data_IF_630199225838
#
_entry.id   IF_630199225838
#
_cell.length_a   1.000
_cell.length_b   1.000
_cell.length_c   1.000
_cell.angle_alpha   90.00
_cell.angle_beta   90.00
_cell.angle_gamma   90.00
#
_symmetry.space_group_name_H-M   'P 1'
#
loop_
_entity.id
_entity.type
_entity.pdbx_description
1 polymer ?
#
# COMPACT_ATOMS: atom_id res chain seq x y z
N UNK A 1 -3.01 43.32 3.47
CA UNK A 1 -2.65 42.68 4.23
C UNK A 1 -3.87 41.31 4.20
N UNK A 2 -4.90 42.15 4.45
CA UNK A 2 -6.32 40.80 4.67
C UNK A 2 -6.26 39.92 3.37
N UNK A 3 -5.77 40.64 2.04
CA UNK A 3 -6.49 39.74 0.67
C UNK A 3 -5.55 39.07 0.91
N UNK A 4 -4.19 39.07 1.03
CA UNK A 4 -2.93 38.94 0.68
C UNK A 4 -3.12 37.40 1.50
N UNK A 5 -3.94 37.38 2.53
CA UNK A 5 -3.85 36.07 3.32
C UNK A 5 -5.07 35.48 2.79
N UNK A 6 -6.02 35.80 2.27
CA UNK A 6 -6.70 35.30 2.01
C UNK A 6 -6.80 34.53 0.96
N UNK A 7 -5.79 35.18 -0.03
CA UNK A 7 -4.80 34.59 -1.44
C UNK A 7 -4.09 33.59 -0.99
N UNK A 8 -3.51 33.40 0.05
CA UNK A 8 -2.49 32.15 0.14
C UNK A 8 -3.05 31.16 0.94
N UNK A 9 -4.31 31.38 1.24
CA UNK A 9 -5.27 30.34 2.24
C UNK A 9 -6.15 29.65 1.03
N UNK A 10 -7.03 30.10 0.33
CA UNK A 10 -8.54 29.84 -0.63
C UNK A 10 -7.96 30.16 -1.85
N UNK A 11 -7.07 31.09 -2.55
CA UNK A 11 -6.81 31.11 -4.18
C UNK A 11 -6.29 29.39 -4.38
N UNK A 12 -6.79 28.63 -5.59
CA UNK A 12 -6.02 27.89 -6.10
C UNK A 12 -4.52 27.78 -5.76
N UNK A 13 -4.14 26.75 -5.04
CA UNK A 13 -2.35 26.86 -5.72
C UNK A 13 -1.94 25.34 -5.96
N UNK A 14 -2.77 24.23 -6.27
CA UNK A 14 -2.71 23.16 -6.63
C UNK A 14 -2.89 23.18 -8.45
N UNK A 15 -1.61 22.78 -9.39
CA UNK A 15 -2.38 22.97 -10.54
C UNK A 15 -1.92 21.48 -11.58
N UNK A 16 -2.63 21.42 -12.54
CA UNK A 16 -3.06 20.41 -13.27
C UNK A 16 -2.14 20.39 -14.10
N UNK A 17 -1.16 19.33 -14.83
CA UNK A 17 -1.07 19.40 -16.67
C UNK A 17 -2.12 19.20 -17.02
N UNK A 18 -2.15 20.02 -18.40
CA UNK A 18 -3.46 19.82 -19.29
C UNK A 18 -3.54 18.36 -19.46
N UNK A 19 -4.77 17.57 -20.04
CA UNK A 19 -5.29 16.67 -19.22
C UNK A 19 -5.14 15.56 -18.98
N UNK A 20 -5.28 16.02 -17.67
CA UNK A 20 -4.82 15.34 -16.58
C UNK A 20 -5.90 15.36 -15.39
N UNK A 21 -6.72 14.04 -15.54
CA UNK A 21 -7.71 14.11 -14.63
C UNK A 21 -7.48 14.05 -13.19
N UNK A 22 -6.60 13.60 -12.79
CA UNK A 22 -5.77 12.85 -11.71
C UNK A 22 -4.69 12.95 -11.49
N UNK A 23 -3.91 13.15 -9.99
CA UNK A 23 -2.55 12.54 -9.95
C UNK A 23 -2.55 11.84 -8.31
N UNK A 24 -1.46 11.61 -8.30
CA UNK A 24 -1.22 10.11 -7.24
C UNK A 24 0.07 10.92 -6.94
N UNK A 25 -0.26 11.30 -5.47
CA UNK A 25 1.39 11.42 -4.97
C UNK A 25 1.47 10.72 -3.83
N UNK A 26 3.05 10.40 -3.71
CA UNK A 26 3.54 9.12 -2.44
C UNK A 26 4.10 9.90 -1.54
N UNK A 27 4.02 9.59 -0.33
CA UNK A 27 4.51 10.21 0.71
C UNK A 27 4.93 9.00 1.79
N UNK A 28 6.21 8.99 1.99
CA UNK A 28 7.29 7.64 2.38
C UNK A 28 7.05 7.86 4.04
N UNK A 29 7.07 6.86 4.49
CA UNK A 29 6.55 6.41 5.93
C UNK A 29 7.79 7.33 6.95
N UNK A 30 8.56 8.01 6.29
CA UNK A 30 9.80 8.32 6.80
C UNK A 30 9.99 9.87 6.82
N UNK A 31 8.83 10.37 5.93
CA UNK A 31 8.97 11.81 4.78
C UNK A 31 8.76 12.75 6.45
N UNK A 32 9.91 13.53 6.48
CA UNK A 32 9.40 14.96 7.08
C UNK A 32 8.73 15.96 6.17
N UNK A 33 8.53 17.36 6.64
CA UNK A 33 7.87 18.62 6.12
C UNK A 33 8.40 18.68 4.53
N UNK A 34 10.02 18.76 4.93
CA UNK A 34 10.58 18.98 3.28
C UNK A 34 10.51 17.99 2.16
N UNK A 35 10.72 17.00 2.64
CA UNK A 35 10.20 15.54 1.52
C UNK A 35 9.11 15.84 0.92
N UNK A 36 7.94 16.36 1.65
CA UNK A 36 6.44 16.52 1.35
C UNK A 36 6.47 17.50 0.42
N UNK A 37 7.30 18.85 0.34
CA UNK A 37 7.03 19.89 -0.03
C UNK A 37 7.98 19.77 -1.67
N UNK A 38 9.06 18.64 -1.57
CA UNK A 38 9.68 18.17 -2.37
C UNK A 38 8.90 17.54 -3.81
N UNK A 39 8.34 16.68 -2.98
CA UNK A 39 7.48 15.30 -3.89
C UNK A 39 6.19 16.51 -4.51
N UNK A 40 6.00 17.19 -3.75
CA UNK A 40 4.62 18.26 -4.74
C UNK A 40 5.45 19.04 -5.43
N UNK A 41 6.51 19.40 -5.39
CA UNK A 41 7.54 20.26 -6.30
C UNK A 41 8.09 19.32 -7.62
N UNK A 42 8.77 18.45 -7.05
CA UNK A 42 8.92 17.90 -8.41
C UNK A 42 7.64 17.33 -9.00
N UNK A 43 6.85 16.94 -8.44
CA UNK A 43 5.33 16.90 -9.29
C UNK A 43 4.56 18.03 -10.11
N UNK A 44 5.50 19.01 -9.96
CA UNK A 44 4.52 20.16 -10.55
C UNK A 44 3.13 20.45 -9.81
N UNK A 45 3.01 20.11 -8.60
CA UNK A 45 1.56 20.32 -8.42
C UNK A 45 1.40 21.81 -7.55
N UNK A 46 2.27 22.45 -7.22
CA UNK A 46 2.51 24.37 -6.61
C UNK A 46 2.79 24.43 -7.43
N UNK A 47 2.14 25.84 -7.30
CA UNK A 47 2.16 27.30 -8.23
C UNK A 47 3.19 27.98 -7.23
N UNK A 48 2.81 27.83 -5.75
CA UNK A 48 3.61 28.73 -5.04
C UNK A 48 3.89 28.15 -3.73
N UNK A 49 5.27 27.52 -3.57
CA UNK A 49 5.84 26.57 -2.68
C UNK A 49 5.87 27.21 -1.20
N UNK A 50 5.71 29.01 -1.57
CA UNK A 50 6.34 29.42 -0.04
C UNK A 50 4.81 29.85 0.36
N UNK A 51 3.76 30.02 0.48
CA UNK A 51 2.43 30.38 0.65
C UNK A 51 2.16 28.74 1.07
N UNK A 52 2.44 27.52 0.52
CA UNK A 52 1.95 26.55 1.09
C UNK A 52 2.72 25.90 1.97
N UNK A 53 4.13 26.12 2.33
CA UNK A 53 4.86 26.03 3.59
C UNK A 53 4.60 27.06 4.35
N UNK A 54 3.97 28.53 4.45
CA UNK A 54 3.41 29.04 5.43
C UNK A 54 2.42 28.62 6.25
N UNK A 55 1.25 28.21 5.03
CA UNK A 55 -0.28 27.74 5.60
C UNK A 55 0.01 26.51 6.84
N UNK A 56 1.16 25.55 6.09
CA UNK A 56 1.06 24.00 6.44
C UNK A 56 1.63 24.73 8.23
N UNK A 57 2.80 25.45 8.70
CA UNK A 57 3.04 25.72 9.55
C UNK A 57 2.18 26.51 10.28
N UNK A 58 1.38 27.00 10.25
CA UNK A 58 0.22 27.67 11.01
C UNK A 58 -0.64 26.43 11.28
N UNK A 59 -1.12 25.79 10.45
CA UNK A 59 -1.96 24.35 10.52
C UNK A 59 -1.47 23.26 11.39
N UNK A 60 -0.06 23.50 12.05
CA UNK A 60 0.88 22.44 12.58
C UNK A 60 0.76 21.40 11.71
N UNK A 61 0.69 21.40 10.35
CA UNK A 61 1.17 20.47 9.50
C UNK A 61 2.57 19.76 9.32
N UNK A 62 3.49 20.05 10.07
CA UNK A 62 4.86 20.21 9.66
C UNK A 62 5.44 19.12 10.71
N UNK A 63 4.57 18.93 11.96
CA UNK A 63 4.88 17.89 12.86
C UNK A 63 3.72 17.00 13.11
N UNK A 64 2.94 17.18 12.01
CA UNK A 64 1.79 15.71 12.08
C UNK A 64 1.81 15.32 10.40
N UNK A 65 3.03 14.75 9.88
CA UNK A 65 3.20 13.98 8.16
C UNK A 65 2.19 12.91 8.19
N UNK A 66 1.44 12.60 7.76
CA UNK A 66 0.40 11.22 7.44
C UNK A 66 1.21 10.47 6.15
N UNK A 67 2.10 9.73 6.03
CA UNK A 67 2.34 8.81 4.68
C UNK A 67 1.13 7.93 4.27
N UNK A 68 1.83 7.88 2.96
CA UNK A 68 0.93 7.08 1.63
C UNK A 68 0.56 8.01 0.49
N UNK A 69 -0.42 7.12 0.12
CA UNK A 69 -0.94 7.35 -1.45
C UNK A 69 -2.08 8.56 -1.06
N UNK A 70 -2.03 9.60 -1.67
CA UNK A 70 -2.97 10.64 -1.93
C UNK A 70 -3.46 10.95 -3.20
N UNK A 71 -4.57 10.92 -3.73
CA UNK A 71 -5.22 11.53 -4.77
C UNK A 71 -5.37 12.85 -4.68
N UNK A 72 -5.27 13.58 -5.44
CA UNK A 72 -5.21 14.92 -6.08
C UNK A 72 -6.53 14.97 -7.10
N UNK A 73 -7.35 15.10 -7.24
CA UNK A 73 -8.29 14.91 -8.49
C UNK A 73 -8.73 16.40 -8.91
N UNK A 74 -8.59 17.81 -8.55
CA UNK A 74 -9.14 19.33 -8.61
C UNK A 74 -7.90 19.75 -8.23
N UNK A 75 -8.26 20.82 -9.01
CA UNK A 75 -6.87 22.28 -8.74
C UNK A 75 -7.52 22.71 -6.88
N UNK A 76 -6.80 22.49 -5.89
CA UNK A 76 -6.92 22.94 -4.50
C UNK A 76 -6.14 24.15 -4.23
N UNK A 77 -6.93 24.40 -3.41
CA UNK A 77 -5.91 25.37 -2.63
C UNK A 77 -5.38 25.55 -1.37
N UNK A 78 -4.50 25.92 -0.64
CA UNK A 78 -3.39 25.25 0.62
C UNK A 78 -4.06 24.80 1.42
N UNK A 79 -5.54 25.53 1.84
CA UNK A 79 -6.10 24.45 3.17
C UNK A 79 -6.87 23.39 2.63
N UNK A 80 -7.25 23.24 1.53
CA UNK A 80 -7.97 21.66 1.18
C UNK A 80 -6.72 20.80 0.96
N UNK A 81 -5.66 20.81 0.70
CA UNK A 81 -4.85 20.47 0.05
C UNK A 81 -3.97 20.12 1.57
N UNK A 82 -4.03 21.02 2.13
CA UNK A 82 -3.25 20.45 3.66
C UNK A 82 -4.21 19.62 4.77
N UNK A 83 -5.71 20.39 4.54
CA UNK A 83 -5.95 19.38 4.84
C UNK A 83 -6.40 17.65 4.62
N UNK A 84 -6.52 17.79 3.37
CA UNK A 84 -6.00 16.08 2.86
C UNK A 84 -4.95 15.38 3.14
N UNK A 85 -3.84 16.12 3.37
CA UNK A 85 -2.67 15.22 3.68
C UNK A 85 -2.82 15.04 4.95
N UNK A 86 -3.17 16.04 5.73
CA UNK A 86 -3.49 15.88 7.49
C UNK A 86 -4.22 15.10 7.90
N UNK A 87 -5.07 14.87 7.12
CA UNK A 87 -6.14 13.96 7.49
C UNK A 87 -5.92 12.45 7.44
N UNK A 88 -4.70 12.25 6.56
CA UNK A 88 -4.41 10.81 6.47
C UNK A 88 -5.62 9.99 5.41
N UNK A 89 -6.28 10.54 4.71
CA UNK A 89 -7.06 9.66 4.08
C UNK A 89 -6.59 9.52 2.68
N UNK A 90 -6.36 8.16 2.69
CA UNK A 90 -5.00 7.51 1.61
C UNK A 90 -6.62 6.66 0.73
N UNK A 91 -5.84 6.82 -0.50
CA UNK A 91 -6.36 6.14 -1.52
C UNK A 91 -5.54 4.81 -1.60
N UNK A 92 -6.51 3.80 -1.54
CA UNK A 92 -5.89 2.24 -1.46
C UNK A 92 -5.42 2.02 -2.95
N UNK A 93 -4.56 0.83 -3.21
CA UNK A 93 -3.53 0.33 -4.37
C UNK A 93 -4.42 -0.75 -4.73
N UNK A 94 -5.07 -1.35 -5.64
CA UNK A 94 -5.15 -2.47 -5.54
C UNK A 94 -3.61 -3.76 -6.22
N UNK A 95 -3.56 -4.38 -5.17
CA UNK A 95 -2.06 -5.41 -5.49
C UNK A 95 -2.68 -6.59 -6.01
N UNK A 96 -2.08 -7.35 -7.07
CA UNK A 96 -1.91 -8.40 -7.78
C UNK A 96 -1.53 -9.42 -7.80
N UNK A 97 -1.47 -10.39 -7.15
CA UNK A 97 -0.59 -11.73 -7.70
C UNK A 97 -0.80 -12.67 -8.29
N UNK A 98 -0.45 -13.96 -9.31
CA UNK A 98 -1.08 -15.10 -9.52
C UNK A 98 0.45 -15.43 -10.51
N UNK A 99 0.09 -17.14 -10.21
CA UNK A 99 1.24 -17.76 -10.97
C UNK A 99 2.75 -17.09 -10.60
N UNK A 100 2.99 -16.98 -9.09
CA UNK A 100 4.02 -17.16 -8.70
C UNK A 100 4.60 -18.38 -8.73
N UNK A 101 5.98 -18.58 -8.72
CA UNK A 101 6.27 -19.84 -8.52
C UNK A 101 7.23 -20.31 -7.18
N UNK A 102 8.39 -18.84 -6.99
CA UNK A 102 8.91 -18.93 -5.95
C UNK A 102 8.85 -17.84 -4.52
N UNK A 103 9.12 -17.68 -3.55
CA UNK A 103 9.01 -16.39 -2.52
C UNK A 103 9.73 -15.23 -3.09
N UNK A 104 10.33 -15.36 -3.59
CA UNK A 104 11.35 -14.10 -4.48
C UNK A 104 10.68 -13.52 -5.23
N UNK A 105 9.88 -14.29 -6.48
CA UNK A 105 9.02 -13.80 -7.30
C UNK A 105 8.00 -12.80 -6.55
N UNK A 106 7.24 -13.85 -5.29
CA UNK A 106 6.24 -13.07 -4.78
C UNK A 106 6.78 -11.43 -3.96
N UNK A 107 7.82 -11.75 -3.25
CA UNK A 107 8.41 -10.48 -2.91
C UNK A 107 8.46 -9.23 -4.09
N UNK A 108 9.41 -10.17 -4.71
CA UNK A 108 9.29 -8.40 -6.05
C UNK A 108 7.80 -8.19 -6.52
N UNK A 109 7.35 -8.85 -6.63
CA UNK A 109 6.21 -8.51 -7.24
C UNK A 109 5.55 -7.55 -6.17
N UNK A 110 5.19 -8.03 -5.11
CA UNK A 110 4.48 -7.32 -4.17
C UNK A 110 5.20 -5.88 -3.97
N UNK A 111 6.78 -5.88 -3.67
CA UNK A 111 7.36 -4.30 -3.46
C UNK A 111 7.48 -3.65 -5.18
N UNK A 112 7.28 -4.05 -6.15
CA UNK A 112 6.38 -3.16 -7.15
C UNK A 112 4.97 -2.64 -7.22
N UNK A 113 4.60 -2.61 -5.77
CA UNK A 113 3.35 -2.11 -5.95
C UNK A 113 2.97 -1.47 -4.58
N UNK A 114 3.90 -1.80 -3.14
CA UNK A 114 4.24 -1.27 -2.13
C UNK A 114 5.10 -0.73 -1.88
N UNK A 115 5.13 0.14 -0.31
CA UNK A 115 6.06 0.50 -0.39
C UNK A 115 7.35 0.01 0.38
N UNK A 116 7.04 -1.54 0.80
CA UNK A 116 8.02 -2.52 1.78
C UNK A 116 9.03 -2.79 0.55
N UNK A 117 10.13 -3.35 1.04
CA UNK A 117 11.03 -3.27 -0.12
C UNK A 117 11.03 -5.26 -0.13
N UNK A 118 11.53 -5.74 -1.18
CA UNK A 118 11.30 -7.42 -1.74
C UNK A 118 12.14 -7.96 -0.57
N UNK A 119 13.51 -7.21 -0.14
CA UNK A 119 13.88 -8.23 0.79
C UNK A 119 13.35 -8.31 2.05
N UNK A 120 12.64 -6.77 2.63
CA UNK A 120 11.80 -7.55 3.80
C UNK A 120 10.71 -7.88 4.07
N UNK A 121 9.75 -8.31 2.91
CA UNK A 121 8.66 -9.08 2.56
C UNK A 121 9.22 -10.46 2.35
N UNK A 122 10.60 -10.75 1.95
CA UNK A 122 11.18 -12.15 1.91
C UNK A 122 11.76 -12.36 3.10
N UNK A 123 12.37 -11.67 4.22
CA UNK A 123 12.70 -11.77 4.92
C UNK A 123 11.67 -12.31 6.44
N UNK A 124 10.37 -11.69 5.97
CA UNK A 124 9.41 -11.73 6.86
C UNK A 124 8.79 -13.26 7.03
N UNK A 125 8.89 -13.47 5.36
CA UNK A 125 7.96 -14.88 4.80
C UNK A 125 9.14 -15.99 4.89
N UNK A 126 10.27 -15.99 5.33
CA UNK A 126 11.36 -16.92 5.60
C UNK A 126 11.57 -17.02 7.57
N UNK A 127 10.97 -16.46 7.72
CA UNK A 127 11.39 -16.37 9.37
C UNK A 127 10.85 -17.66 9.70
N UNK A 128 11.76 -18.17 10.60
CA UNK A 128 11.85 -19.43 11.01
C UNK A 128 10.35 -19.44 12.11
N UNK A 129 10.59 -18.86 13.19
CA UNK A 129 9.51 -18.54 13.88
C UNK A 129 8.16 -18.34 13.94
N UNK A 130 8.22 -17.23 12.97
CA UNK A 130 6.63 -16.76 11.95
C UNK A 130 6.33 -18.31 11.79
N UNK A 131 6.86 -18.73 10.54
CA UNK A 131 6.27 -20.16 10.26
C UNK A 131 5.56 -21.08 11.01
N UNK A 132 6.86 -21.46 12.00
CA UNK A 132 6.56 -22.46 13.09
C UNK A 132 5.41 -21.96 13.84
N UNK A 133 4.99 -20.97 14.44
CA UNK A 133 3.65 -20.01 14.78
C UNK A 133 2.38 -20.80 14.04
N UNK A 134 2.47 -21.03 12.70
CA UNK A 134 1.71 -21.16 11.53
C UNK A 134 1.70 -22.71 11.67
N UNK A 135 2.85 -23.53 12.03
CA UNK A 135 2.76 -24.69 11.40
C UNK A 135 3.13 -25.13 10.20
N UNK A 136 3.28 -24.12 9.64
CA UNK A 136 4.22 -24.37 8.50
C UNK A 136 5.96 -24.34 8.34
N UNK A 137 6.56 -23.84 6.91
CA UNK A 137 7.92 -24.15 6.92
C UNK A 137 8.08 -23.68 5.79
N UNK A 138 9.58 -23.56 5.78
CA UNK A 138 10.03 -22.84 4.26
C UNK A 138 9.42 -23.16 2.18
N UNK A 139 9.04 -24.50 2.84
CA UNK A 139 8.63 -25.49 1.68
C UNK A 139 7.00 -25.25 1.56
N UNK A 140 6.12 -24.97 2.41
CA UNK A 140 5.09 -25.26 2.25
C UNK A 140 4.32 -23.23 2.47
N UNK A 141 5.05 -22.49 3.03
CA UNK A 141 4.62 -21.22 3.42
C UNK A 141 4.30 -20.75 2.06
N UNK A 142 4.36 -21.02 1.32
CA UNK A 142 3.92 -20.11 0.25
C UNK A 142 2.29 -20.38 -0.04
N UNK A 143 1.54 -21.40 -0.20
CA UNK A 143 0.48 -21.58 0.44
C UNK A 143 -0.52 -20.60 1.08
N UNK A 144 0.07 -19.74 1.99
CA UNK A 144 -0.56 -18.73 2.90
C UNK A 144 -0.83 -17.50 1.38
N UNK A 145 -0.69 -17.45 0.18
CA UNK A 145 -0.79 -16.12 -0.22
C UNK A 145 -1.78 -16.64 -1.35
N UNK A 146 -2.69 -16.84 -1.45
CA UNK A 146 -3.89 -17.10 -2.31
C UNK A 146 -3.85 -16.32 -3.45
N UNK A 147 -3.62 -16.76 -4.57
CA UNK A 147 -3.76 -15.64 -5.68
C UNK A 147 -5.45 -15.04 -6.51
N UNK A 148 -4.90 -13.50 -5.59
CA UNK A 148 -6.18 -12.77 -6.03
C UNK A 148 -5.55 -11.21 -6.17
N UNK A 149 -6.80 -10.06 -6.46
CA UNK A 149 -6.46 -9.07 -6.36
C UNK A 149 -6.95 -8.44 -4.84
N UNK A 150 -6.14 -7.94 -4.27
CA UNK A 150 -6.68 -7.24 -2.72
C UNK A 150 -6.09 -5.53 -2.24
N UNK A 151 -6.76 -5.06 -1.84
CA UNK A 151 -6.60 -3.79 -1.41
C UNK A 151 -6.02 -3.50 -0.50
N UNK A 152 -5.02 -2.26 -0.80
CA UNK A 152 -4.22 -2.01 0.26
C UNK A 152 -3.53 -0.84 0.50
N UNK A 153 -3.09 -0.19 1.79
CA UNK A 153 -2.68 1.23 1.35
C UNK A 153 -1.02 1.09 1.18
N UNK A 154 -0.47 2.30 0.21
CA UNK A 154 1.04 1.95 -0.41
C UNK A 154 1.82 1.97 0.77
N UNK A 155 1.66 2.13 1.47
CA UNK A 155 2.54 2.23 2.70
C UNK A 155 2.25 1.34 3.49
N UNK A 156 1.74 0.14 3.12
CA UNK A 156 1.66 -1.06 3.92
C UNK A 156 3.24 -2.05 4.00
N UNK A 157 3.82 -2.25 5.26
CA UNK A 157 4.84 -2.48 5.87
C UNK A 157 4.93 -4.28 5.24
N UNK A 158 6.14 -4.84 5.29
CA UNK A 158 6.33 -6.29 5.09
C UNK A 158 5.04 -7.40 6.17
N UNK A 159 5.30 -6.81 7.30
CA UNK A 159 4.72 -7.45 8.41
C UNK A 159 3.19 -7.45 8.30
N UNK A 160 2.45 -6.47 7.55
CA UNK A 160 1.08 -6.14 7.23
C UNK A 160 0.28 -6.83 6.20
N UNK A 161 1.71 -6.77 5.62
CA UNK A 161 1.32 -7.51 4.48
C UNK A 161 1.14 -8.75 4.69
N UNK A 162 1.56 -9.12 4.90
CA UNK A 162 1.79 -11.07 5.85
C UNK A 162 0.63 -10.97 6.69
N UNK A 163 0.18 -10.72 7.53
CA UNK A 163 -0.83 -10.44 8.41
C UNK A 163 -1.80 -10.50 8.24
N UNK A 164 -2.29 -9.77 6.92
CA UNK A 164 -3.53 -9.55 5.99
C UNK A 164 -3.61 -10.69 5.14
N UNK A 165 -2.36 -11.41 4.41
CA UNK A 165 -2.43 -12.98 3.89
C UNK A 165 -2.91 -13.72 4.54
N UNK A 166 -2.34 -13.64 5.92
CA UNK A 166 -2.57 -15.12 6.83
C UNK A 166 -4.49 -14.45 7.05
N UNK A 167 -5.25 -13.21 6.94
CA UNK A 167 -6.29 -13.76 7.54
C UNK A 167 -7.02 -13.76 6.07
N UNK A 168 -6.88 -13.24 4.94
CA UNK A 168 -7.72 -13.80 4.05
C UNK A 168 -7.16 -15.41 3.67
N UNK A 169 -5.94 -15.95 3.62
CA UNK A 169 -5.81 -17.54 4.10
C UNK A 169 -6.53 -18.13 4.96
N UNK A 170 -7.24 -17.61 6.26
CA UNK A 170 -8.24 -18.01 6.84
C UNK A 170 -9.20 -17.95 6.89
N UNK A 171 -9.70 -16.93 5.95
CA UNK A 171 -11.03 -16.97 5.77
C UNK A 171 -11.54 -17.97 3.90
N UNK A 172 -10.39 -17.93 3.71
CA UNK A 172 -10.42 -18.76 2.70
C UNK A 172 -10.80 -20.04 2.43
N UNK A 173 -10.08 -20.68 4.31
CA UNK A 173 -10.37 -21.86 3.94
C UNK A 173 -11.52 -21.88 5.68
N UNK A 174 -12.70 -22.07 5.18
CA UNK A 174 -13.99 -22.00 5.79
C UNK A 174 -14.22 -23.13 6.31
N UNK A 175 -15.36 -23.30 7.12
CA UNK A 175 -15.99 -25.03 7.53
C UNK A 175 -16.11 -26.29 6.34
N UNK A 176 -16.89 -25.38 4.74
CA UNK A 176 -17.23 -26.75 3.97
C UNK A 176 -15.78 -26.75 3.07
N UNK A 177 -14.98 -25.62 2.84
CA UNK A 177 -13.52 -25.84 2.16
C UNK A 177 -12.67 -27.24 3.31
N UNK A 178 -12.56 -26.99 4.06
CA UNK A 178 -11.94 -27.90 5.17
C UNK A 178 -12.67 -29.18 5.06
N UNK A 179 -13.87 -29.34 5.24
CA UNK A 179 -15.08 -31.10 5.36
C UNK A 179 -14.40 -31.21 3.77
N UNK A 180 -14.50 -30.49 2.75
CA UNK A 180 -14.09 -31.11 1.53
C UNK A 180 -12.68 -31.63 1.63
N UNK A 181 -11.65 -31.51 2.01
CA UNK A 181 -9.73 -32.00 2.24
C UNK A 181 -10.11 -32.77 3.44
N UNK A 182 -10.59 -32.91 4.31
CA UNK A 182 -10.68 -33.92 5.12
C UNK A 182 -11.27 -35.21 4.39
N UNK A 183 -12.26 -35.37 3.43
CA UNK A 183 -13.01 -36.18 3.21
C UNK A 183 -11.74 -37.09 2.00
N UNK A 184 -10.58 -36.12 1.73
CA UNK A 184 -9.97 -36.65 0.07
C UNK A 184 -8.55 -36.84 1.46
N UNK A 185 -8.50 -36.58 2.54
CA UNK A 185 -7.37 -36.97 3.44
C UNK A 185 -5.93 -36.31 3.07
N UNK A 186 -6.22 -34.83 2.81
CA UNK A 186 -5.34 -33.98 2.03
C UNK A 186 -5.01 -32.84 3.27
N UNK A 187 -3.92 -32.47 3.62
CA UNK A 187 -3.87 -31.08 4.37
C UNK A 187 -4.20 -29.77 3.75
N UNK A 188 -4.19 -28.89 3.96
CA UNK A 188 -4.71 -27.54 3.20
C UNK A 188 -3.30 -27.44 2.79
N UNK A 189 -2.35 -27.23 2.68
CA UNK A 189 -1.12 -27.30 1.89
C UNK A 189 -0.85 -27.92 0.87
N UNK A 190 -1.08 -29.32 1.21
CA UNK A 190 -1.37 -30.37 0.20
C UNK A 190 -2.18 -30.35 -1.11
N UNK A 191 -3.72 -29.37 -0.68
CA UNK A 191 -4.77 -29.35 -1.62
C UNK A 191 -4.03 -28.10 -2.25
N UNK A 192 -3.54 -27.20 -1.84
CA UNK A 192 -2.80 -25.49 -2.48
C UNK A 192 -1.96 -26.27 -3.22
N UNK A 193 -0.99 -27.55 -3.40
CA UNK A 193 -0.01 -28.01 -3.63
C UNK A 193 -0.33 -28.58 -4.77
N UNK A 194 -1.47 -29.66 -4.61
CA UNK A 194 -1.92 -30.38 -5.93
C UNK A 194 -3.12 -29.10 -7.20
N UNK A 195 -3.54 -28.49 -6.34
CA UNK A 195 -4.52 -27.54 -7.10
C UNK A 195 -3.48 -26.66 -8.08
N UNK A 196 -2.27 -26.48 -7.49
CA UNK A 196 -1.13 -25.33 -8.45
C UNK A 196 -0.45 -26.64 -9.57
N UNK A 197 -0.32 -27.70 -9.72
CA UNK A 197 0.06 -28.76 -10.78
C UNK A 197 -1.27 -28.65 -11.48
N UNK A 198 -2.29 -29.28 -11.28
CA UNK A 198 -3.92 -29.04 -12.19
C UNK A 198 -3.95 -27.83 -12.50
N UNK A 199 -3.04 -26.47 -12.12
CA UNK A 199 -3.60 -25.32 -12.93
C UNK A 199 -2.18 -25.27 -14.25
N UNK A 200 -1.42 -26.06 -14.00
CA UNK A 200 -0.74 -25.99 -15.03
C UNK A 200 -0.94 -26.96 -16.46
N UNK A 201 -1.55 -27.80 -15.81
CA UNK A 201 -2.03 -29.12 -16.73
C UNK A 201 -2.61 -29.11 -17.82
N UNK A 202 -3.42 -27.43 -17.64
CA UNK A 202 -4.36 -26.93 -18.36
C UNK A 202 -3.67 -26.28 -18.97
#
# INVERSE_FOLDING_TARGET
>A
MVYELYSRVYQPNVVFPENTKEKYIYITTDADFLTVVKVLSENGLLINSNSFEWLAKQKKYTNNIKPGRYKIDRALNNNELINLLRSGRQTPIKVTFNNLRTKEQLAGRIANQIEADSFSILSYITDTVFQQKLGLNNNNIACLFIPNTYEFYWNTSAEQFVNRMLKEYKLFWDTTRKAKADKIKLNYYEVATLASIVEKEQ
#
